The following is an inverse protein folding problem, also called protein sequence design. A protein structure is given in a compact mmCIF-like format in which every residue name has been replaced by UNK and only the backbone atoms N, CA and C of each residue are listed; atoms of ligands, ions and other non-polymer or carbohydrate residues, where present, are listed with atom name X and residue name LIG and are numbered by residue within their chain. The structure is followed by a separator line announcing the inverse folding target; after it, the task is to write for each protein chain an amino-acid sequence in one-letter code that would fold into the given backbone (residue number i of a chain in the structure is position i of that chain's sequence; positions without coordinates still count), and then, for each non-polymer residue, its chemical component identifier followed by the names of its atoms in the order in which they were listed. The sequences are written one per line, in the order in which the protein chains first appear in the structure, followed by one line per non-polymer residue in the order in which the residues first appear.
data_IF_395053608722
#
_entry.id   IF_395053608722
#
_cell.length_a   1.000
_cell.length_b   1.000
_cell.length_c   1.000
_cell.angle_alpha   90.00
_cell.angle_beta   90.00
_cell.angle_gamma   90.00
#
_symmetry.space_group_name_H-M   'P 1'
#
loop_
_entity.id
_entity.type
_entity.pdbx_description
1 polymer ?
#
# COMPACT_ATOMS: atom_id res chain seq x y z
N UNK A 1 -32.12 -5.11 16.67
CA UNK A 1 -30.61 -4.98 16.54
C UNK A 1 -29.98 -2.92 16.73
N UNK A 2 -29.68 -2.43 17.53
CA UNK A 2 -29.24 -1.33 17.77
C UNK A 2 -27.91 -1.19 16.72
N UNK A 3 -27.89 -0.66 15.66
CA UNK A 3 -26.91 0.05 15.54
C UNK A 3 -26.11 0.56 16.32
N UNK A 4 -24.47 0.39 16.69
CA UNK A 4 -23.82 1.52 18.08
C UNK A 4 -23.30 2.51 17.55
N UNK A 5 -22.61 3.25 18.22
CA UNK A 5 -22.29 4.65 17.83
C UNK A 5 -20.69 4.20 16.84
N UNK A 6 -20.41 2.66 17.15
CA UNK A 6 -18.92 2.25 16.37
C UNK A 6 -19.38 1.64 15.04
N UNK A 7 -21.23 1.11 14.73
CA UNK A 7 -21.67 1.39 13.44
C UNK A 7 -21.23 2.49 12.56
N UNK A 8 -22.02 3.51 13.45
CA UNK A 8 -22.00 4.84 12.64
C UNK A 8 -20.82 5.05 12.07
N UNK A 9 -19.61 5.22 12.70
CA UNK A 9 -18.25 5.49 12.46
C UNK A 9 -17.49 4.38 11.52
N UNK A 10 -17.88 3.20 11.29
CA UNK A 10 -17.63 1.95 10.38
C UNK A 10 -18.28 2.64 9.00
N UNK A 11 -19.90 3.06 8.72
CA UNK A 11 -20.43 3.71 8.23
C UNK A 11 -19.95 4.80 7.09
N UNK A 12 -19.21 5.94 8.18
CA UNK A 12 -18.57 7.13 7.62
C UNK A 12 -17.33 6.69 6.95
N UNK A 13 -16.21 6.06 8.20
CA UNK A 13 -15.57 5.00 7.05
C UNK A 13 -15.54 4.91 6.23
N UNK A 14 -16.46 3.92 5.78
CA UNK A 14 -17.33 3.00 4.06
C UNK A 14 -17.58 4.06 3.26
N UNK A 15 -18.59 5.05 3.93
CA UNK A 15 -18.95 6.18 3.04
C UNK A 15 -17.76 7.09 2.38
N UNK A 16 -16.59 7.15 3.19
CA UNK A 16 -15.70 8.23 2.48
C UNK A 16 -15.12 7.05 1.52
N UNK A 17 -14.66 6.11 1.68
CA UNK A 17 -14.10 5.17 1.05
C UNK A 17 -14.14 4.63 -0.57
N UNK A 18 -15.46 4.54 -0.51
CA UNK A 18 -16.39 4.15 -1.85
C UNK A 18 -16.69 5.36 -2.84
N UNK A 19 -16.51 6.79 -2.10
CA UNK A 19 -16.40 8.06 -3.02
C UNK A 19 -15.21 8.57 -3.29
N UNK A 20 -14.12 7.85 -2.60
CA UNK A 20 -12.93 8.65 -2.70
C UNK A 20 -11.99 8.42 -4.17
N UNK A 21 -12.06 7.29 -5.10
CA UNK A 21 -11.52 7.68 -6.06
C UNK A 21 -11.56 8.83 -6.37
N UNK A 22 -13.18 9.21 -6.96
CA UNK A 22 -13.22 10.26 -7.90
C UNK A 22 -13.21 11.51 -6.77
N UNK A 23 -13.03 10.74 -5.22
CA UNK A 23 -12.93 12.35 -4.85
C UNK A 23 -11.51 12.72 -4.43
N UNK A 24 -10.28 11.72 -4.56
CA UNK A 24 -9.31 12.11 -3.96
C UNK A 24 -8.66 13.55 -5.08
N UNK A 25 -9.05 13.52 -6.33
CA UNK A 25 -8.85 14.58 -7.44
C UNK A 25 -9.63 15.91 -7.17
N UNK A 26 -10.45 15.79 -6.23
CA UNK A 26 -11.84 16.98 -6.18
C UNK A 26 -10.98 17.42 -4.40
N UNK A 27 -10.82 16.94 -3.61
CA UNK A 27 -10.22 16.70 -2.15
C UNK A 27 -8.73 17.34 -2.09
N UNK A 28 -8.32 16.33 -3.03
CA UNK A 28 -6.73 17.18 -2.58
C UNK A 28 -6.06 18.68 -2.68
N UNK A 29 -6.96 19.14 -4.21
CA UNK A 29 -6.88 20.78 -3.95
C UNK A 29 -7.51 21.77 -2.84
N UNK A 30 -8.57 20.87 -2.35
CA UNK A 30 -9.38 21.69 -1.33
C UNK A 30 -8.79 22.01 -0.33
N UNK A 31 -7.88 20.74 0.05
CA UNK A 31 -7.03 20.62 0.81
C UNK A 31 -5.90 21.59 1.68
N UNK A 32 -5.42 22.47 0.36
CA UNK A 32 -4.29 23.12 0.64
C UNK A 32 -5.32 24.73 0.47
N UNK A 33 -6.06 24.53 0.37
CA UNK A 33 -6.62 26.06 0.14
C UNK A 33 -7.41 26.51 1.62
N UNK A 34 -7.78 25.42 2.73
CA UNK A 34 -7.97 25.40 3.67
C UNK A 34 -6.86 26.01 4.88
N UNK A 35 -5.97 25.53 4.64
CA UNK A 35 -4.44 25.49 4.99
C UNK A 35 -4.09 27.37 4.91
N UNK A 36 -4.32 28.02 3.75
CA UNK A 36 -3.83 29.65 3.34
C UNK A 36 -4.53 30.07 3.76
N UNK A 37 -5.45 30.10 4.65
CA UNK A 37 -6.21 31.01 5.34
C UNK A 37 -5.90 31.16 6.70
N UNK A 38 -5.26 30.34 7.03
CA UNK A 38 -5.39 30.04 8.58
C UNK A 38 -3.80 30.58 9.64
N UNK A 39 -2.42 30.68 8.03
CA UNK A 39 -1.66 31.09 8.81
C UNK A 39 -0.65 32.28 7.70
N UNK A 40 -0.58 33.17 8.12
CA UNK A 40 0.07 34.66 7.30
C UNK A 40 1.72 34.17 6.82
N UNK A 41 1.94 34.27 5.93
CA UNK A 41 3.34 34.14 5.17
C UNK A 41 3.58 32.52 5.30
N UNK A 42 2.95 31.91 5.71
CA UNK A 42 3.50 30.17 5.54
C UNK A 42 2.98 29.98 4.11
N UNK A 43 3.77 28.97 3.53
CA UNK A 43 3.54 28.39 2.28
C UNK A 43 2.78 27.07 2.43
N UNK A 44 0.88 27.32 2.16
CA UNK A 44 0.21 26.51 2.84
C UNK A 44 0.74 25.20 2.91
N UNK A 45 0.83 24.54 1.25
CA UNK A 45 1.45 23.21 1.29
C UNK A 45 2.18 22.30 2.37
N UNK A 46 2.99 23.42 3.13
CA UNK A 46 4.40 22.75 3.54
C UNK A 46 4.02 22.58 4.81
N UNK A 47 2.57 23.86 4.83
CA UNK A 47 1.58 22.74 6.56
C UNK A 47 1.12 21.99 6.69
N UNK A 48 0.47 21.59 5.37
CA UNK A 48 -0.33 19.97 4.92
C UNK A 48 0.36 18.96 5.03
N UNK A 49 1.88 19.11 4.55
CA UNK A 49 2.93 18.05 4.23
C UNK A 49 3.10 17.92 5.78
N UNK A 50 3.48 18.86 6.78
CA UNK A 50 3.43 19.00 8.26
C UNK A 50 2.88 18.11 9.04
N UNK A 51 1.88 18.62 9.22
CA UNK A 51 0.49 18.13 9.71
C UNK A 51 0.31 16.53 9.16
N UNK A 52 -0.29 16.41 7.85
CA UNK A 52 -0.17 14.74 7.51
C UNK A 52 0.83 13.97 7.74
N UNK A 53 2.07 14.30 7.14
CA UNK A 53 2.95 13.34 8.19
C UNK A 53 3.17 12.85 9.95
N UNK A 54 2.89 14.23 10.18
CA UNK A 54 2.50 14.18 11.63
C UNK A 54 1.34 12.83 12.51
N UNK A 55 0.38 13.54 11.64
CA UNK A 55 -0.57 11.93 12.24
C UNK A 55 -0.25 10.64 11.81
N UNK A 56 0.26 10.70 10.56
CA UNK A 56 0.56 9.62 9.97
C UNK A 56 1.50 8.44 10.58
N UNK A 57 2.41 9.50 10.93
CA UNK A 57 4.04 8.85 12.53
C UNK A 57 3.12 8.72 13.70
N UNK A 58 2.32 9.19 14.08
CA UNK A 58 1.29 8.81 15.40
C UNK A 58 0.41 7.55 14.80
N UNK A 59 -0.13 7.58 13.69
CA UNK A 59 -1.24 6.51 13.98
C UNK A 59 -0.18 5.52 13.40
N UNK A 60 0.79 4.95 12.66
CA UNK A 60 1.53 3.69 12.47
C UNK A 60 2.38 3.36 13.74
N UNK A 61 2.84 4.41 14.57
CA UNK A 61 3.33 4.32 15.90
C UNK A 61 2.71 3.72 16.84
N UNK A 62 1.30 3.92 16.99
CA UNK A 62 0.17 3.72 17.79
C UNK A 62 -0.02 2.04 18.52
N UNK A 63 -0.03 1.64 18.84
CA UNK A 63 -0.08 0.16 19.72
C UNK A 63 -1.27 -0.44 19.23
N UNK A 64 -1.30 -2.03 19.28
CA UNK A 64 -2.95 -2.72 19.35
C UNK A 64 -3.09 -2.70 18.14
N UNK A 65 -2.77 -2.29 16.76
CA UNK A 65 -3.16 -3.07 15.56
C UNK A 65 -2.50 -4.36 15.13
N UNK A 66 -3.47 -4.99 14.53
CA UNK A 66 -3.70 -6.57 14.24
C UNK A 66 -2.32 -7.06 13.25
N UNK A 67 -1.91 -6.03 12.83
CA UNK A 67 -0.32 -6.39 12.01
C UNK A 67 0.47 -6.93 12.52
N UNK A 68 0.84 -5.35 13.67
CA UNK A 68 1.93 -5.98 14.78
C UNK A 68 1.37 -7.18 15.47
N UNK A 69 0.23 -7.33 16.11
CA UNK A 69 0.37 -8.72 16.82
C UNK A 69 0.52 -9.72 15.81
N UNK A 70 0.19 -10.01 14.18
CA UNK A 70 -0.04 -11.05 13.35
C UNK A 70 2.16 -11.36 13.37
N UNK A 71 2.86 -9.98 13.16
CA UNK A 71 4.35 -9.88 13.37
C UNK A 71 4.56 -10.70 14.47
N UNK A 72 4.34 -10.39 15.86
CA UNK A 72 4.88 -10.95 16.56
C UNK A 72 4.14 -12.53 17.10
N UNK A 73 3.30 -12.75 16.80
CA UNK A 73 2.92 -14.42 17.05
C UNK A 73 3.71 -15.20 15.67
N UNK A 74 3.67 -14.51 14.64
CA UNK A 74 5.33 -15.39 13.58
C UNK A 74 6.45 -15.42 13.63
N UNK A 75 6.45 -14.18 14.42
CA UNK A 75 7.98 -14.56 15.04
C UNK A 75 8.42 -15.61 16.62
N UNK A 76 7.27 -15.39 16.76
CA UNK A 76 7.26 -16.67 18.54
C UNK A 76 7.12 -17.77 17.96
N UNK A 77 6.24 -18.05 16.62
CA UNK A 77 6.47 -19.47 16.18
C UNK A 77 7.37 -20.12 15.52
N UNK A 78 8.27 -19.50 14.68
CA UNK A 78 9.34 -18.98 14.28
C UNK A 78 10.39 -19.61 15.10
N UNK A 79 10.31 -18.96 16.77
CA UNK A 79 11.59 -19.71 17.54
C UNK A 79 11.70 -20.59 18.25
N UNK A 80 9.92 -20.78 18.13
CA UNK A 80 9.42 -22.06 19.27
C UNK A 80 9.88 -23.31 17.88
N UNK A 81 9.81 -23.68 16.52
CA UNK A 81 10.39 -24.30 15.86
C UNK A 81 10.80 -23.82 14.35
N UNK A 82 12.40 -23.51 14.56
CA UNK A 82 13.36 -23.27 14.01
C UNK A 82 13.52 -23.89 12.26
N UNK A 83 13.32 -24.91 12.36
CA UNK A 83 13.25 -25.98 11.51
C UNK A 83 11.96 -26.47 10.48
N UNK A 84 10.82 -24.81 11.18
CA UNK A 84 9.67 -25.73 10.20
C UNK A 84 9.60 -24.41 9.10
N UNK A 85 9.01 -24.41 8.42
CA UNK A 85 8.75 -22.92 7.40
C UNK A 85 8.40 -21.76 7.99
N UNK A 86 8.84 -20.82 7.92
CA UNK A 86 8.42 -19.74 8.83
C UNK A 86 7.18 -19.12 7.96
N UNK A 87 5.78 -18.71 8.53
CA UNK A 87 4.83 -18.42 7.59
C UNK A 87 5.39 -16.79 8.12
N UNK A 88 5.21 -15.59 7.04
CA UNK A 88 4.94 -14.43 7.38
C UNK A 88 3.38 -13.42 8.36
N UNK A 89 2.14 -14.46 8.18
CA UNK A 89 1.40 -14.12 8.61
C UNK A 89 0.60 -15.39 8.76
N UNK A 90 0.26 -15.75 10.30
CA UNK A 90 -0.41 -17.17 11.19
C UNK A 90 -1.20 -17.67 9.98
N UNK A 91 -1.11 -19.48 10.08
CA UNK A 91 -2.21 -20.17 9.30
C UNK A 91 -3.33 -20.20 9.54
N UNK A 92 -3.77 -19.58 10.88
CA UNK A 92 -5.16 -19.55 11.62
C UNK A 92 -5.10 -18.22 11.44
N UNK A 93 -4.39 -17.44 10.49
CA UNK A 93 -4.90 -15.61 10.56
C UNK A 93 -6.19 -15.46 9.28
N UNK A 94 -6.91 -15.12 10.41
CA UNK A 94 -7.98 -14.60 9.16
C UNK A 94 -7.92 -13.20 8.06
N UNK A 95 -6.77 -13.15 8.11
CA UNK A 95 -5.82 -12.37 6.97
C UNK A 95 -5.55 -13.10 6.24
N UNK A 96 -5.25 -14.26 6.28
CA UNK A 96 -4.34 -15.00 5.22
C UNK A 96 -5.26 -15.39 4.27
N UNK A 97 -4.71 -15.35 3.31
CA UNK A 97 -5.44 -16.07 1.93
C UNK A 97 -4.30 -16.73 1.01
N UNK A 98 -4.89 -17.49 -0.15
CA UNK A 98 -3.99 -17.72 -0.95
C UNK A 98 -2.87 -17.00 -2.06
N UNK A 99 -3.14 -15.26 -2.09
CA UNK A 99 -2.26 -14.26 -2.33
C UNK A 99 -1.55 -14.06 -1.39
N UNK A 100 -1.00 -14.73 -0.34
CA UNK A 100 -0.26 -13.76 1.09
C UNK A 100 1.04 -14.02 0.89
N UNK A 101 2.25 -12.72 1.00
CA UNK A 101 3.40 -12.70 1.17
C UNK A 101 3.83 -13.51 2.20
N UNK A 102 5.28 -13.38 1.97
CA UNK A 102 6.17 -14.04 2.98
C UNK A 102 6.41 -12.83 3.66
N UNK A 103 6.82 -13.18 5.32
CA UNK A 103 7.12 -12.17 6.46
C UNK A 103 8.55 -11.20 6.03
N UNK A 104 9.13 -11.51 5.17
CA UNK A 104 10.38 -10.86 4.54
C UNK A 104 9.91 -9.76 3.91
N UNK A 105 8.58 -9.66 3.47
CA UNK A 105 8.02 -8.76 2.20
C UNK A 105 8.01 -7.52 2.73
N UNK A 106 7.68 -7.40 4.10
CA UNK A 106 7.14 -6.04 4.92
C UNK A 106 8.47 -5.45 5.77
N UNK A 107 9.50 -5.83 5.56
CA UNK A 107 10.52 -5.30 5.97
C UNK A 107 10.82 -3.46 4.76
N UNK A 108 10.17 -4.04 3.54
CA UNK A 108 10.04 -2.75 2.96
C UNK A 108 9.66 -1.27 3.66
N UNK A 109 8.44 -1.52 5.01
CA UNK A 109 7.87 -0.53 5.40
C UNK A 109 9.02 0.39 6.29
N UNK A 110 10.48 -0.21 6.82
CA UNK A 110 11.21 0.59 7.19
C UNK A 110 11.87 1.40 6.28
N UNK A 111 12.15 1.14 4.87
CA UNK A 111 12.28 2.02 3.69
C UNK A 111 11.03 2.86 2.98
N UNK A 112 10.24 2.56 3.06
CA UNK A 112 8.70 3.48 3.41
C UNK A 112 9.20 4.50 4.21
N UNK A 113 9.16 4.44 5.27
CA UNK A 113 8.97 5.41 6.34
C UNK A 113 9.99 6.36 6.61
N UNK A 114 11.21 5.87 6.42
CA UNK A 114 12.73 6.53 5.88
C UNK A 114 12.41 7.60 4.54
N UNK A 115 11.81 6.65 3.87
CA UNK A 115 11.39 7.69 2.54
C UNK A 115 10.46 8.97 2.49
N UNK A 116 9.53 8.65 3.61
CA UNK A 116 8.17 9.44 3.94
C UNK A 116 8.71 10.71 4.46
N UNK A 117 10.09 10.01 5.67
CA UNK A 117 10.91 11.15 6.28
C UNK A 117 11.11 12.26 5.51
N UNK A 118 12.61 11.73 4.43
CA UNK A 118 13.03 12.43 3.26
C UNK A 118 12.34 12.94 3.14
N UNK A 119 11.05 12.82 2.16
CA UNK A 119 10.24 13.82 1.52
C UNK A 119 9.44 14.87 2.37
N UNK A 120 9.43 14.48 3.32
CA UNK A 120 8.64 15.98 4.54
C UNK A 120 9.78 16.40 4.68
N UNK A 121 11.11 16.15 4.94
CA UNK A 121 12.54 17.19 4.95
C UNK A 121 12.74 17.62 4.00
N UNK A 122 12.90 17.01 2.87
CA UNK A 122 13.05 18.15 1.84
C UNK A 122 11.58 19.32 1.32
N UNK A 123 10.42 19.09 1.85
CA UNK A 123 9.41 19.33 1.27
C UNK A 123 9.32 20.59 2.34
N UNK A 124 9.60 20.41 3.61
CA UNK A 124 10.20 22.14 4.29
C UNK A 124 11.23 22.37 4.43
N UNK A 125 12.44 21.95 4.26
CA UNK A 125 13.62 22.60 3.58
C UNK A 125 13.68 23.21 2.27
N UNK A 126 13.50 22.83 1.30
CA UNK A 126 13.65 23.20 -0.19
C UNK A 126 12.92 22.99 -1.00
N UNK A 127 11.64 22.34 -0.66
CA UNK A 127 10.70 21.82 -1.85
C UNK A 127 10.37 23.24 -2.90
N UNK A 128 10.22 22.81 -3.93
CA UNK A 128 10.22 23.36 -5.60
C UNK A 128 8.74 23.14 -5.56
N UNK A 129 8.11 23.46 -6.59
CA UNK A 129 6.55 23.74 -7.13
C UNK A 129 6.39 22.14 -7.30
N UNK A 130 7.51 21.17 -7.36
CA UNK A 130 7.06 19.97 -7.93
C UNK A 130 6.31 19.31 -7.13
N UNK A 131 7.14 19.38 -5.96
CA UNK A 131 6.80 18.86 -4.21
C UNK A 131 5.58 19.20 -3.94
N UNK A 132 5.51 20.78 -4.08
CA UNK A 132 4.12 21.94 -3.92
C UNK A 132 3.15 21.14 -4.58
N UNK A 133 3.36 21.05 -5.76
CA UNK A 133 1.74 20.03 -6.47
C UNK A 133 1.33 18.63 -6.35
N UNK A 134 2.80 18.00 -6.23
CA UNK A 134 2.60 16.45 -5.33
C UNK A 134 1.92 16.57 -3.60
N UNK A 135 2.25 17.36 -2.88
CA UNK A 135 1.89 17.90 -1.68
C UNK A 135 0.51 17.47 -1.25
N UNK A 136 -0.41 17.84 -2.20
CA UNK A 136 -1.85 17.49 -1.54
C UNK A 136 -2.65 16.16 -1.90
N UNK A 137 -1.95 15.52 -2.91
CA UNK A 137 -2.38 14.17 -3.29
C UNK A 137 -1.40 13.31 -2.10
N UNK A 138 -0.29 13.65 -1.93
CA UNK A 138 0.69 12.64 -0.46
C UNK A 138 0.20 13.07 0.74
N UNK A 139 -0.58 14.02 1.09
CA UNK A 139 -1.37 14.52 2.51
C UNK A 139 -2.57 13.51 2.41
N UNK A 140 -3.47 13.45 1.48
CA UNK A 140 -4.61 12.15 1.40
C UNK A 140 -4.20 11.31 1.16
N UNK A 141 -3.08 10.90 0.60
CA UNK A 141 -2.32 9.03 0.99
C UNK A 141 -1.79 9.15 2.69
N UNK A 142 -1.27 9.86 3.15
CA UNK A 142 -1.28 9.92 4.51
C UNK A 142 -2.21 9.78 5.65
N UNK A 143 -3.20 10.65 5.06
CA UNK A 143 -4.84 10.52 5.74
C UNK A 143 -5.36 9.29 5.84
N UNK A 144 -5.16 8.64 4.39
CA UNK A 144 -5.58 6.91 3.76
C UNK A 144 -5.08 5.72 4.72
N UNK A 145 -3.49 6.04 5.48
CA UNK A 145 -2.85 5.07 5.97
C UNK A 145 -3.05 5.51 7.52
N UNK A 146 -3.05 6.20 7.70
CA UNK A 146 -3.83 6.71 8.99
C UNK A 146 -5.15 6.19 9.39
N UNK A 147 -6.07 6.16 8.71
CA UNK A 147 -7.11 5.80 8.19
C UNK A 147 -7.71 4.06 8.36
N UNK A 148 -6.41 3.40 7.62
CA UNK A 148 -5.84 1.90 7.39
C UNK A 148 -5.58 1.60 8.72
N UNK A 149 -4.85 2.32 9.38
CA UNK A 149 -4.21 1.86 10.56
C UNK A 149 -5.35 2.00 12.06
N UNK A 150 -6.36 2.46 11.42
CA UNK A 150 -7.96 2.56 12.31
C UNK A 150 -8.89 1.21 12.20
N UNK A 151 -8.64 0.56 10.63
CA UNK A 151 -9.25 -0.47 9.94
C UNK A 151 -8.52 -1.38 10.76
N UNK A 152 -7.24 -1.39 10.90
CA UNK A 152 -6.47 -2.55 11.42
C UNK A 152 -6.60 -2.90 12.17
N UNK A 153 -7.57 -3.27 13.51
CA UNK A 153 -8.10 -3.07 14.77
C UNK A 153 -9.32 -4.32 14.83
N UNK A 154 -9.42 -4.79 15.97
CA UNK A 154 -10.35 -5.57 15.92
C UNK A 154 -11.62 -5.51 15.55
N UNK A 155 -12.20 -4.28 15.34
CA UNK A 155 -13.82 -3.59 15.40
C UNK A 155 -13.51 -4.01 14.19
N UNK A 156 -12.82 -3.84 13.05
CA UNK A 156 -13.26 -4.02 11.56
C UNK A 156 -12.93 -5.32 11.15
N UNK A 157 -12.51 -6.23 12.05
CA UNK A 157 -12.61 -7.97 12.16
C UNK A 157 -13.66 -8.61 11.07
N UNK A 158 -14.90 -7.59 11.70
CA UNK A 158 -16.41 -8.48 11.08
C UNK A 158 -16.33 -8.40 9.72
N UNK A 159 -17.08 -9.70 9.14
CA UNK A 159 -16.78 -10.16 7.92
C UNK A 159 -17.48 -8.62 6.84
N UNK A 160 -18.69 -8.29 7.78
CA UNK A 160 -19.33 -7.21 6.59
C UNK A 160 -18.18 -6.30 6.83
N UNK A 161 -17.11 -5.00 7.48
CA UNK A 161 -16.30 -4.21 7.25
C UNK A 161 -14.90 -5.11 7.00
N UNK A 162 -14.75 -6.15 6.37
CA UNK A 162 -13.22 -6.31 6.17
C UNK A 162 -12.85 -6.06 4.90
N UNK A 163 -13.40 -5.69 4.17
CA UNK A 163 -13.44 -4.51 2.74
C UNK A 163 -12.89 -3.25 2.99
N UNK A 164 -13.17 -3.08 4.24
CA UNK A 164 -12.85 -1.22 4.04
C UNK A 164 -11.17 -1.43 4.15
N UNK A 165 -10.40 -2.47 4.45
CA UNK A 165 -8.96 -2.14 5.00
C UNK A 165 -8.97 -1.85 3.37
N UNK A 166 -8.98 -2.72 2.59
CA UNK A 166 -8.84 -3.14 0.85
C UNK A 166 -9.43 -1.71 -0.40
N UNK A 167 -10.14 -1.35 0.43
CA UNK A 167 -11.05 -0.26 0.25
C UNK A 167 -10.00 1.69 0.04
N UNK A 168 -9.43 1.58 1.26
CA UNK A 168 -8.74 2.38 1.79
C UNK A 168 -7.24 2.24 1.48
N UNK A 169 -6.70 1.38 1.13
CA UNK A 169 -5.11 0.75 0.27
C UNK A 169 -5.24 1.48 -1.19
N UNK A 170 -6.81 0.84 -2.02
CA UNK A 170 -6.97 1.22 -2.95
C UNK A 170 -6.69 2.62 -3.11
N UNK A 171 -7.74 3.37 -2.79
CA UNK A 171 -7.98 4.84 -2.68
C UNK A 171 -6.29 5.50 -2.05
N UNK A 172 -5.77 5.06 -1.65
CA UNK A 172 -4.06 5.43 -1.11
C UNK A 172 -3.14 5.00 -2.36
N UNK A 173 -3.59 4.49 -3.07
CA UNK A 173 -2.93 3.81 -4.76
C UNK A 173 -3.06 4.91 -5.21
N UNK A 174 -4.34 5.39 -5.70
CA UNK A 174 -4.72 6.40 -6.28
C UNK A 174 -4.28 8.14 -6.01
N UNK A 175 -4.29 7.69 -4.79
CA UNK A 175 -3.32 9.26 -3.92
C UNK A 175 -2.23 9.44 -4.54
N UNK A 176 -1.72 8.13 -4.46
CA UNK A 176 0.13 8.64 -4.80
C UNK A 176 0.46 8.51 -6.35
N UNK A 177 -0.44 7.62 -6.87
CA UNK A 177 -0.51 7.59 -8.32
C UNK A 177 -0.55 9.17 -8.94
N UNK A 178 -1.80 10.00 -8.34
CA UNK A 178 -2.43 11.30 -8.24
C UNK A 178 -0.81 12.39 -7.92
N UNK A 179 -0.34 11.81 -6.63
CA UNK A 179 1.17 13.05 -6.40
C UNK A 179 1.91 12.59 -7.36
N UNK A 180 2.36 11.08 -7.90
CA UNK A 180 3.34 10.96 -8.19
C UNK A 180 3.01 12.18 -10.39
N UNK A 181 1.89 11.85 -11.09
CA UNK A 181 2.09 12.74 -12.28
C UNK A 181 2.26 13.97 -11.60
N UNK A 182 1.54 14.67 -10.74
CA UNK A 182 1.05 15.91 -10.11
C UNK A 182 3.08 16.39 -10.22
N UNK A 183 3.33 15.99 -9.50
CA UNK A 183 5.07 15.90 -9.22
C UNK A 183 6.13 16.15 -10.89
N UNK A 184 5.23 14.93 -11.36
CA UNK A 184 6.52 14.73 -12.91
C UNK A 184 5.60 16.14 -14.03
N UNK A 185 4.38 16.61 -13.60
CA UNK A 185 3.68 17.48 -14.85
C UNK A 185 4.15 18.92 -14.52
N UNK A 186 4.29 19.24 -12.98
CA UNK A 186 5.02 20.75 -12.50
C UNK A 186 6.16 21.33 -12.49
N UNK A 187 6.84 20.28 -13.54
CA UNK A 187 8.24 20.86 -14.16
C UNK A 187 8.62 20.44 -15.45
N UNK A 188 9.22 21.11 -15.78
CA UNK A 188 10.10 20.93 -17.73
C UNK A 188 11.41 20.64 -17.64
N UNK A 189 12.20 20.43 -16.55
CA UNK A 189 14.11 20.16 -16.43
C UNK A 189 13.97 19.13 -15.23
N UNK A 190 14.69 18.22 -15.88
CA UNK A 190 15.47 16.89 -15.10
C UNK A 190 15.41 17.10 -13.76
N UNK A 191 14.91 16.26 -12.70
CA UNK A 191 15.29 16.32 -11.42
C UNK A 191 16.06 16.57 -10.64
N UNK A 192 16.39 17.45 -9.85
CA UNK A 192 17.60 17.32 -9.44
C UNK A 192 18.07 16.15 -8.43
N UNK A 193 19.35 16.08 -7.91
CA UNK A 193 19.29 14.57 -7.36
C UNK A 193 19.27 14.59 -6.29
N UNK A 194 18.70 15.44 -5.23
CA UNK A 194 17.93 15.47 -3.88
C UNK A 194 16.68 15.33 -4.07
N UNK A 195 15.80 15.90 -5.16
CA UNK A 195 14.19 15.98 -5.65
C UNK A 195 14.16 14.10 -6.31
N UNK A 196 14.92 14.02 -6.44
CA UNK A 196 15.12 12.07 -7.35
C UNK A 196 15.37 11.30 -6.09
N UNK A 197 15.83 11.38 -5.26
CA UNK A 197 16.24 10.65 -3.92
C UNK A 197 15.46 10.91 -2.73
N UNK A 198 14.84 11.85 -2.81
CA UNK A 198 14.17 12.55 -1.20
C UNK A 198 12.76 12.22 -1.66
N UNK A 199 12.25 12.33 -3.26
CA UNK A 199 10.53 12.53 -3.32
C UNK A 199 10.38 11.62 -4.30
N UNK A 200 10.92 11.34 -5.60
CA UNK A 200 10.65 10.61 -6.69
C UNK A 200 10.43 8.95 -5.99
N UNK A 201 11.43 8.85 -5.57
CA UNK A 201 12.22 7.43 -5.32
C UNK A 201 11.04 7.14 -4.47
N UNK A 202 11.36 7.58 -2.85
CA UNK A 202 10.14 7.54 -1.24
C UNK A 202 8.94 7.64 -2.04
N UNK A 203 8.13 8.27 -3.30
CA UNK A 203 6.41 8.08 -3.75
C UNK A 203 6.51 7.21 -4.26
N UNK A 204 7.42 6.30 -5.40
CA UNK A 204 7.10 5.55 -6.14
C UNK A 204 7.25 4.25 -5.54
N UNK A 205 8.22 3.87 -4.41
CA UNK A 205 8.60 2.86 -3.82
C UNK A 205 7.07 2.82 -2.59
N UNK A 206 6.54 3.71 -2.35
CA UNK A 206 5.78 3.28 -1.62
C UNK A 206 4.38 3.69 -2.26
N UNK A 207 3.87 4.02 -3.73
CA UNK A 207 2.72 3.49 -4.37
C UNK A 207 3.16 2.02 -5.01
N UNK A 208 3.94 1.45 -5.31
CA UNK A 208 4.07 0.11 -5.52
C UNK A 208 3.99 -0.80 -4.53
N UNK A 209 4.37 -0.37 -3.34
CA UNK A 209 3.46 -1.26 -1.84
C UNK A 209 2.42 -1.63 -1.73
N UNK A 210 1.89 -0.55 -2.07
CA UNK A 210 0.63 0.23 -1.67
C UNK A 210 -0.35 -0.99 -2.73
N UNK A 211 -0.21 -0.44 -3.89
CA UNK A 211 -0.35 -1.41 -4.57
C UNK A 211 -0.50 -2.90 -4.74
N UNK A 212 0.82 -3.37 -4.13
CA UNK A 212 0.44 -4.76 -3.78
C UNK A 212 -0.03 -5.09 -2.87
N UNK A 213 -0.31 -4.41 -1.56
CA UNK A 213 -0.86 -4.28 -0.42
C UNK A 213 -2.19 -4.32 -0.58
N UNK A 214 -2.83 -3.35 -1.37
CA UNK A 214 -3.75 -3.40 -1.88
C UNK A 214 -4.74 -4.67 -2.23
N UNK A 215 -4.13 -5.46 -3.29
CA UNK A 215 -4.53 -6.61 -3.98
C UNK A 215 -4.08 -7.79 -2.63
N UNK A 216 -3.68 -8.02 -1.72
CA UNK A 216 -3.41 -8.94 -0.59
C UNK A 216 -4.31 -8.35 -0.10
N UNK A 217 -5.04 -7.51 0.90
CA UNK A 217 -6.36 -7.36 1.54
C UNK A 217 -7.84 -7.47 0.53
N UNK A 218 -7.93 -7.81 -0.69
CA UNK A 218 -8.39 -8.04 -1.19
C UNK A 218 -8.86 -9.40 -1.65
N UNK A 219 -8.14 -10.06 -1.77
CA UNK A 219 -7.52 -11.16 -1.35
C UNK A 219 -7.81 -12.06 0.54
N UNK A 220 -7.60 -11.62 0.74
CA UNK A 220 -8.00 -11.26 2.25
C UNK A 220 -9.51 -11.23 2.51
N UNK A 221 -10.16 -10.07 1.88
CA UNK A 221 -11.95 -10.17 2.13
C UNK A 221 -12.21 -11.67 1.43
N UNK A 222 -11.76 -11.83 0.11
CA UNK A 222 -12.26 -12.63 -0.45
C UNK A 222 -12.12 -14.00 0.02
N UNK A 223 -11.01 -14.70 0.45
CA UNK A 223 -11.01 -15.60 1.63
C UNK A 223 -12.19 -15.74 2.80
N UNK A 224 -12.15 -15.02 3.03
CA UNK A 224 -13.09 -14.82 4.49
C UNK A 224 -14.82 -14.59 4.17
N UNK A 225 -14.81 -14.09 2.87
CA UNK A 225 -16.15 -14.10 2.45
C UNK A 225 -16.84 -14.86 1.24
N UNK A 226 -15.99 -15.59 0.34
CA UNK A 226 -16.10 -16.25 -0.59
C UNK A 226 -15.84 -17.90 -0.68
N UNK A 227 -16.33 -18.44 -1.30
CA UNK A 227 -16.02 -19.75 -1.46
C UNK A 227 -14.49 -20.48 -2.33
N UNK A 228 -13.91 -21.29 -2.49
CA UNK A 228 -12.65 -21.61 -2.63
C UNK A 228 -12.36 -21.46 -4.35
N UNK A 229 -13.31 -21.80 -4.48
CA UNK A 229 -12.84 -21.41 -6.53
C UNK A 229 -12.99 -19.49 -6.56
N UNK A 230 -14.00 -19.11 -5.74
CA UNK A 230 -13.56 -17.99 -5.93
C UNK A 230 -12.29 -17.07 -5.31
N UNK A 231 -12.04 -17.91 -4.45
CA UNK A 231 -10.30 -17.27 -4.01
C UNK A 231 -9.05 -17.64 -4.81
N UNK A 232 -9.42 -18.65 -5.46
CA UNK A 232 -8.40 -19.03 -5.98
C UNK A 232 -8.44 -18.37 -7.56
N UNK A 233 -9.40 -18.25 -8.14
CA UNK A 233 -9.45 -17.01 -9.46
C UNK A 233 -9.05 -15.97 -9.05
N UNK A 234 -9.43 -15.37 -7.64
CA UNK A 234 -8.57 -13.41 -7.02
C UNK A 234 -7.39 -13.99 -7.09
N UNK A 235 -6.58 -15.10 -6.66
CA UNK A 235 -5.62 -15.43 -6.42
C UNK A 235 -4.01 -15.01 -7.75
N UNK A 236 -4.76 -15.86 -9.07
CA UNK A 236 -4.87 -15.76 -10.65
C UNK A 236 -4.32 -14.29 -10.96
N UNK A 237 -5.63 -13.81 -11.10
CA UNK A 237 -6.13 -12.23 -11.38
C UNK A 237 -5.25 -11.39 -10.48
N UNK A 238 -5.04 -11.43 -9.02
CA UNK A 238 -4.28 -10.57 -8.67
C UNK A 238 -2.70 -11.06 -8.72
N UNK A 239 -2.11 -11.82 -9.16
CA UNK A 239 -0.73 -12.30 -9.61
C UNK A 239 -0.63 -11.87 -11.00
N UNK A 240 -1.40 -12.01 -12.14
CA UNK A 240 -1.25 -11.32 -12.97
C UNK A 240 -1.44 -9.75 -13.30
N UNK A 241 -2.57 -9.24 -12.49
CA UNK A 241 -2.79 -7.96 -12.35
C UNK A 241 -1.95 -7.17 -11.88
N UNK A 242 -0.96 -7.65 -10.62
CA UNK A 242 0.21 -6.84 -9.93
C UNK A 242 1.31 -7.14 -11.00
N UNK A 243 1.36 -8.21 -11.94
CA UNK A 243 2.54 -7.86 -13.31
C UNK A 243 2.27 -7.04 -14.05
N UNK A 244 0.97 -6.94 -14.40
CA UNK A 244 0.49 -5.89 -15.57
C UNK A 244 0.56 -4.90 -14.89
N UNK A 245 0.67 -4.56 -13.84
CA UNK A 245 0.24 -3.30 -12.74
C UNK A 245 1.92 -2.58 -13.14
N UNK A 246 2.92 -3.66 -12.52
CA UNK A 246 4.36 -3.42 -12.39
C UNK A 246 4.98 -3.10 -13.66
N UNK A 247 4.69 -4.25 -14.57
CA UNK A 247 5.38 -3.60 -16.79
C UNK A 247 4.73 -2.21 -16.65
N UNK A 248 3.32 -2.09 -17.18
CA UNK A 248 2.56 -0.88 -17.20
C UNK A 248 2.71 0.39 -16.63
N UNK A 249 2.81 0.54 -15.32
CA UNK A 249 2.86 1.71 -14.44
C UNK A 249 4.69 1.91 -14.75
N UNK A 250 5.50 1.08 -14.85
CA UNK A 250 6.84 1.19 -15.24
C UNK A 250 7.29 1.88 -16.31
N UNK A 251 6.62 0.91 -17.65
CA UNK A 251 6.82 1.84 -19.35
C UNK A 251 5.85 2.89 -19.31
N UNK A 252 4.91 3.44 -18.98
CA UNK A 252 4.21 4.64 -19.41
C UNK A 252 4.98 5.18 -18.51
N UNK A 253 5.19 5.33 -17.37
CA UNK A 253 5.42 6.84 -16.40
C UNK A 253 7.35 6.54 -16.30
N UNK A 254 8.14 6.21 -17.29
CA UNK A 254 9.39 5.62 -16.88
C UNK A 254 9.82 5.54 -15.67
N UNK A 255 9.00 4.66 -14.80
CA UNK A 255 9.69 4.82 -13.10
C UNK A 255 9.79 3.56 -13.01
N UNK A 256 11.02 2.88 -12.59
CA UNK A 256 11.63 1.18 -12.64
C UNK A 256 11.72 1.41 -10.97
N UNK A 257 11.34 2.49 -9.95
CA UNK A 257 11.02 1.68 -8.62
C UNK A 257 9.66 0.81 -8.23
N UNK A 258 8.41 1.59 -9.03
CA UNK A 258 7.15 0.90 -8.74
C UNK A 258 7.46 -0.60 -8.91
N UNK A 259 8.04 -0.57 -10.69
CA UNK A 259 7.83 -2.18 -10.82
C UNK A 259 8.88 -3.20 -10.17
N UNK A 260 10.19 -2.72 -9.64
CA UNK A 260 11.08 -3.60 -8.32
C UNK A 260 10.22 -3.91 -7.35
N UNK A 261 8.94 -2.68 -6.85
CA UNK A 261 8.61 -2.85 -5.42
C UNK A 261 7.55 -3.97 -5.73
N UNK A 262 6.56 -3.83 -6.93
CA UNK A 262 5.90 -4.70 -7.45
C UNK A 262 6.46 -6.34 -7.78
N UNK A 263 7.83 -6.74 -8.09
CA UNK A 263 8.30 -7.56 -8.45
C UNK A 263 9.40 -8.30 -7.21
N UNK A 264 8.97 -7.66 -6.29
CA UNK A 264 9.36 -7.74 -4.49
C UNK A 264 8.39 -8.39 -3.85
N UNK A 265 7.35 -7.77 -4.34
CA UNK A 265 6.14 -8.34 -3.38
C UNK A 265 5.39 -9.48 -4.16
N UNK A 266 5.25 -9.56 -5.58
CA UNK A 266 5.28 -10.78 -5.81
C UNK A 266 6.27 -12.19 -5.56
N UNK A 267 7.37 -11.60 -5.52
CA UNK A 267 8.95 -12.92 -4.91
C UNK A 267 8.55 -13.19 -4.09
N UNK A 268 7.70 -12.37 -2.81
CA UNK A 268 7.24 -12.94 -1.51
C UNK A 268 6.15 -13.70 -1.41
N UNK A 269 4.93 -13.75 -2.54
CA UNK A 269 3.96 -14.31 -2.81
C UNK A 269 4.48 -15.33 -2.99
N UNK A 270 5.16 -15.78 -4.03
CA UNK A 270 5.84 -17.19 -4.48
C UNK A 270 6.38 -17.88 -3.34
N UNK A 271 7.44 -17.30 -2.55
CA UNK A 271 7.85 -17.82 -1.19
C UNK A 271 6.81 -18.45 -0.06
N UNK A 272 6.49 -17.61 -0.11
CA UNK A 272 5.33 -18.54 1.08
C UNK A 272 3.85 -18.49 0.25
N UNK A 273 2.78 -18.19 0.30
CA UNK A 273 1.67 -18.41 -0.54
C UNK A 273 0.95 -18.82 0.43
N UNK A 274 0.03 -19.46 -0.25
CA UNK A 274 -0.82 -21.15 0.33
C UNK A 274 -2.32 -20.63 1.32
N UNK A 275 -2.78 -21.63 1.80
CA UNK A 275 -3.88 -21.68 2.45
C UNK A 275 -4.18 -21.34 3.86
N UNK A 276 -5.58 -21.18 4.43
CA UNK A 276 -5.46 -20.76 5.84
C UNK A 276 -5.47 -22.68 6.20
N UNK A 277 -5.86 -22.52 7.40
CA UNK A 277 -5.57 -23.80 8.35
C UNK A 277 -7.00 -24.68 7.94
N UNK A 278 -7.95 -23.87 8.02
CA UNK A 278 -9.81 -24.25 7.47
C UNK A 278 -10.19 -24.54 5.69
N UNK A 279 -8.74 -24.08 5.16
CA UNK A 279 -9.10 -24.24 3.09
C UNK A 279 -8.45 -25.37 3.06
N UNK A 280 -9.03 -26.52 2.04
CA UNK A 280 -8.41 -27.44 1.74
C UNK A 280 -8.46 -27.65 -0.44
N UNK A 281 -7.24 -26.84 -0.40
CA UNK A 281 -6.56 -26.33 -1.52
C UNK A 281 -5.54 -27.39 -2.61
N UNK A 282 -5.70 -28.41 -3.57
CA UNK A 282 -4.35 -29.17 -4.17
C UNK A 282 -3.13 -28.61 -4.09
N UNK A 283 -2.51 -29.70 -3.95
CA UNK A 283 -1.06 -29.28 -4.30
C UNK A 283 -0.63 -28.40 -5.65
N UNK A 284 -0.92 -28.73 -6.86
CA UNK A 284 -1.20 -28.27 -7.89
C UNK A 284 -1.49 -27.03 -7.95
N UNK A 285 -2.24 -26.66 -7.45
CA UNK A 285 -2.84 -25.28 -7.26
C UNK A 285 -2.16 -24.30 -6.49
N UNK A 286 -1.60 -24.45 -5.64
CA UNK A 286 -0.64 -23.89 -5.12
C UNK A 286 0.58 -23.65 -5.52
N UNK A 287 0.90 -24.93 -6.24
CA UNK A 287 2.51 -24.53 -7.00
C UNK A 287 1.93 -23.71 -8.53
N UNK A 288 0.95 -23.91 -9.02
CA UNK A 288 0.59 -23.16 -10.28
C UNK A 288 0.62 -21.54 -10.22
N UNK A 289 0.09 -21.05 -8.67
CA UNK A 289 -0.31 -19.86 -7.80
C UNK A 289 1.01 -19.28 -7.64
N UNK A 290 2.00 -20.34 -7.00
CA UNK A 290 3.49 -19.82 -6.70
C UNK A 290 4.10 -19.64 -8.11
N UNK A 291 3.79 -20.46 -9.02
CA UNK A 291 4.70 -20.23 -10.32
C UNK A 291 4.39 -19.17 -11.32
N UNK A 292 2.63 -18.76 -11.14
CA UNK A 292 2.02 -17.38 -11.45
C UNK A 292 2.72 -16.44 -11.00
N UNK A 293 2.73 -16.28 -9.58
CA UNK A 293 3.66 -15.01 -9.08
C UNK A 293 5.18 -15.04 -9.48
N UNK A 294 6.02 -15.75 -9.59
CA UNK A 294 7.52 -16.04 -9.67
C UNK A 294 7.71 -15.42 -11.10
N UNK A 295 6.98 -16.05 -11.93
CA UNK A 295 6.90 -15.76 -13.46
C UNK A 295 6.31 -14.35 -13.77
N UNK A 296 5.67 -13.58 -12.96
CA UNK A 296 5.03 -12.28 -12.65
C UNK A 296 6.07 -11.06 -12.22
N UNK A 297 6.75 -11.88 -10.66
CA UNK A 297 8.05 -11.26 -10.59
C UNK A 297 9.36 -11.10 -11.60
N UNK A 298 9.46 -12.06 -11.94
CA UNK A 298 10.30 -11.99 -13.20
C UNK A 298 10.24 -10.85 -14.66
N UNK A 299 8.65 -10.89 -14.87
CA UNK A 299 8.25 -9.85 -15.88
C UNK A 299 8.29 -8.69 -15.41
N UNK A 300 7.78 -8.15 -14.14
CA UNK A 300 7.91 -6.91 -13.76
C UNK A 300 9.44 -6.57 -13.53
N UNK A 301 10.21 -7.21 -13.08
CA UNK A 301 12.01 -6.42 -13.76
C UNK A 301 12.62 -6.68 -15.11
N UNK A 302 11.82 -7.74 -16.12
CA UNK A 302 11.70 -7.25 -17.29
C UNK A 302 11.39 -6.12 -17.69
N UNK A 303 10.75 -5.03 -17.41
CA UNK A 303 9.83 -4.05 -17.78
C UNK A 303 10.73 -3.22 -16.71
N UNK A 304 11.46 -3.11 -15.90
CA UNK A 304 12.33 -2.52 -14.86
C UNK A 304 13.50 -2.46 -15.63
N UNK A 305 14.44 -3.14 -16.31
CA UNK A 305 15.31 -3.05 -16.88
C UNK A 305 15.67 -2.01 -17.89
N UNK A 306 14.09 -2.37 -18.92
CA UNK A 306 14.10 -1.79 -20.18
C UNK A 306 13.81 -0.16 -19.98
N UNK A 307 13.11 -0.11 -18.86
CA UNK A 307 12.96 1.62 -18.34
C UNK A 307 14.19 2.16 -18.03
N UNK A 308 14.95 1.30 -16.78
CA UNK A 308 15.47 1.83 -16.62
C UNK A 308 17.26 1.65 -17.24
N UNK A 309 17.51 1.34 -17.97
CA UNK A 309 18.27 1.41 -19.71
C UNK A 309 18.38 1.48 -20.68
N UNK A 310 16.64 2.56 -20.67
CA UNK A 310 16.34 3.72 -22.25
C UNK A 310 18.27 4.11 -22.55
N UNK A 311 18.24 3.80 -23.59
CA UNK A 311 19.15 5.04 -23.82
C UNK A 311 18.56 6.65 -24.56
#
# INVERSE_FOLDING_TARGET
MRDGPRDVAAALITAGAAGLVIGVAKIAPWITSLTANAIAGAQPWKVVVALAYGVNVASVSAPGRIDGEMQKRAAEAKRAKPEEKAHGVPLDSEFRSLFTPAGWAFAIWGVIYAGEMAMTAHALLGGDERVAAAAPYWAVACGLQSLWCVAFRPWAKKPRHFWVSSALLITEAFALGGATRALRGAGSISPSEALFWTTRVPLSLHFGWISCAALVNVNSHVAKTCAIDTQIAFAFLSAFGASALGAGVSVFSGDAVYGAVVAWALAAVASDGGKRTTETVRDHTLDALRTAASWGARFALIAVTRVAFRP
#
